data_IF_767181930111
#
_entry.id   IF_767181930111
#
_cell.length_a   1.000
_cell.length_b   1.000
_cell.length_c   1.000
_cell.angle_alpha   90.00
_cell.angle_beta   90.00
_cell.angle_gamma   90.00
#
_symmetry.space_group_name_H-M   'P 1'
#
loop_
_entity.id
_entity.type
_entity.pdbx_description
1 polymer ?
#
# COMPACT_ATOMS: atom_id res chain seq x y z
N UNK A 1 -28.05 8.43 -13.34
CA UNK A 1 -27.20 9.53 -14.28
C UNK A 1 -28.30 10.40 -14.91
N UNK A 2 -27.64 11.91 -14.23
CA UNK A 2 -28.76 12.78 -14.80
C UNK A 2 -28.00 13.38 -16.15
N UNK A 3 -28.28 13.63 -17.37
CA UNK A 3 -27.27 13.92 -18.57
C UNK A 3 -26.78 15.13 -18.51
N UNK A 4 -25.54 15.02 -18.62
CA UNK A 4 -24.71 16.86 -18.90
C UNK A 4 -24.13 17.06 -17.54
N UNK A 5 -24.11 16.57 -16.58
CA UNK A 5 -23.42 16.82 -15.17
C UNK A 5 -22.31 15.97 -14.58
N UNK A 6 -22.02 14.72 -15.37
CA UNK A 6 -21.50 14.04 -14.63
C UNK A 6 -19.88 14.10 -15.25
N UNK A 7 -18.49 13.82 -14.92
CA UNK A 7 -17.01 14.24 -15.37
C UNK A 7 -16.92 12.98 -16.60
N UNK A 8 -16.14 12.84 -17.46
CA UNK A 8 -16.24 12.07 -17.81
C UNK A 8 -15.35 10.82 -16.96
N UNK A 9 -15.74 9.93 -17.23
CA UNK A 9 -16.30 8.17 -16.41
C UNK A 9 -15.44 7.01 -17.49
N UNK A 10 -14.24 6.92 -18.02
CA UNK A 10 -13.53 6.00 -18.29
C UNK A 10 -12.97 4.96 -17.84
N UNK A 11 -12.97 3.75 -18.48
CA UNK A 11 -12.00 2.24 -18.30
C UNK A 11 -10.73 2.82 -17.95
N UNK A 12 -9.83 2.73 -16.89
CA UNK A 12 -8.71 2.55 -16.39
C UNK A 12 -8.14 0.65 -15.58
N UNK A 13 -7.06 0.93 -16.07
CA UNK A 13 -6.56 -0.70 -15.50
C UNK A 13 -5.90 -0.24 -13.84
N UNK A 14 -5.70 -0.50 -13.04
CA UNK A 14 -5.46 -0.85 -11.92
C UNK A 14 -4.34 -1.75 -11.51
N UNK A 15 -3.14 -1.76 -11.50
CA UNK A 15 -2.08 -2.54 -10.48
C UNK A 15 -1.73 -2.47 -9.52
N UNK A 16 -2.17 -3.86 -8.73
CA UNK A 16 -1.86 -3.75 -7.19
C UNK A 16 -0.32 -4.36 -7.05
N UNK A 17 -0.13 -4.55 -5.74
CA UNK A 17 1.25 -4.46 -4.99
C UNK A 17 2.15 -5.97 -5.85
N UNK A 18 1.00 -6.50 -6.02
CA UNK A 18 1.06 -8.34 -6.34
C UNK A 18 1.38 -8.14 -7.81
N UNK A 19 1.04 -7.55 -8.16
CA UNK A 19 1.54 -7.94 -9.35
C UNK A 19 -0.41 -7.99 -10.46
N UNK A 20 -1.30 -8.15 -9.40
CA UNK A 20 -3.07 -8.59 -10.33
C UNK A 20 -2.91 -7.02 -10.21
N UNK A 21 -4.16 -7.20 -11.59
CA UNK A 21 -4.32 -6.03 -12.34
C UNK A 21 -5.93 -6.32 -12.49
N UNK A 22 -6.61 -4.90 -12.48
CA UNK A 22 -8.46 -5.00 -12.20
C UNK A 22 -8.59 -4.04 -13.03
N UNK A 23 -9.84 -4.04 -13.90
CA UNK A 23 -10.42 -2.66 -14.28
C UNK A 23 -11.67 -2.24 -13.69
N UNK A 24 -11.35 -0.99 -13.77
CA UNK A 24 -12.04 0.04 -13.02
C UNK A 24 -12.44 1.23 -13.75
N UNK A 25 -13.68 2.18 -13.44
CA UNK A 25 -14.21 2.91 -14.15
C UNK A 25 -13.63 3.83 -13.00
N UNK A 26 -13.00 5.04 -13.41
CA UNK A 26 -12.29 6.15 -12.92
C UNK A 26 -12.54 8.00 -14.14
N UNK A 27 -12.21 8.98 -13.16
CA UNK A 27 -12.42 10.40 -14.02
C UNK A 27 -10.76 10.56 -13.75
N UNK A 28 -9.97 9.41 -13.49
CA UNK A 28 -8.49 10.39 -13.81
C UNK A 28 -7.55 9.75 -14.72
N UNK A 29 -6.82 9.86 -15.55
CA UNK A 29 -6.09 9.87 -16.07
C UNK A 29 -6.92 10.09 -17.99
N UNK A 30 -6.46 9.19 -18.70
CA UNK A 30 -7.05 9.14 -20.24
C UNK A 30 -7.86 7.57 -20.01
N UNK A 31 -8.04 7.16 -21.24
CA UNK A 31 -8.46 5.97 -20.81
C UNK A 31 -8.12 5.16 -21.45
N UNK A 32 -7.81 3.86 -20.75
CA UNK A 32 -6.82 2.90 -20.82
C UNK A 32 -5.73 2.97 -19.60
N UNK A 33 -5.58 4.50 -19.05
CA UNK A 33 -4.57 4.40 -18.36
C UNK A 33 -3.59 3.47 -17.40
N UNK A 34 -2.61 3.24 -17.04
CA UNK A 34 -2.68 2.18 -16.25
C UNK A 34 -1.90 2.79 -14.60
N UNK A 35 -2.79 2.53 -13.77
CA UNK A 35 -2.51 2.87 -12.18
C UNK A 35 -1.65 1.87 -11.38
N UNK A 36 -0.79 2.43 -11.05
CA UNK A 36 0.09 1.73 -10.17
C UNK A 36 0.29 2.13 -8.89
N UNK A 37 -0.21 0.60 -7.76
CA UNK A 37 -0.95 0.88 -6.64
C UNK A 37 0.75 0.76 -5.81
N UNK A 38 1.11 1.79 -4.63
CA UNK A 38 2.28 1.77 -4.16
C UNK A 38 1.95 1.08 -3.10
N UNK A 39 0.94 0.89 -2.65
CA UNK A 39 0.47 0.20 -1.29
C UNK A 39 -1.42 -0.30 -1.27
N UNK A 40 -1.76 -1.16 -1.44
CA UNK A 40 -2.97 -1.78 -1.51
C UNK A 40 -3.25 -2.33 -0.18
N UNK A 41 -5.18 -2.98 0.03
CA UNK A 41 -5.69 -4.00 0.69
C UNK A 41 -4.45 -5.44 1.05
N UNK A 42 -3.85 -5.87 0.11
CA UNK A 42 -2.59 -6.77 0.46
C UNK A 42 -1.46 -6.69 1.13
N UNK A 43 -0.91 -5.30 1.19
CA UNK A 43 0.10 -5.19 1.46
C UNK A 43 -0.02 -4.46 3.00
N UNK A 44 -1.20 -3.51 2.50
CA UNK A 44 -1.21 -2.65 4.00
C UNK A 44 -1.71 -3.20 5.35
N UNK A 45 -0.58 -3.32 6.50
CA UNK A 45 -0.55 -3.93 7.90
C UNK A 45 -2.60 -4.00 8.37
N UNK A 46 -3.24 -2.85 7.95
CA UNK A 46 -4.30 -2.79 9.07
C UNK A 46 -5.61 -3.67 8.50
N UNK A 47 -5.09 -4.47 6.65
CA UNK A 47 -6.02 -5.60 5.61
C UNK A 47 -5.32 -6.72 5.95
N UNK A 48 -3.89 -7.02 6.15
CA UNK A 48 -3.20 -8.26 6.51
C UNK A 48 -3.20 -8.79 7.83
N UNK A 49 -3.35 -7.96 8.76
CA UNK A 49 -3.05 -8.23 10.29
C UNK A 49 -1.91 -8.55 10.69
N UNK A 50 -1.02 -7.58 9.64
CA UNK A 50 0.40 -7.82 9.69
C UNK A 50 0.81 -7.64 11.42
N UNK A 51 1.72 -8.70 11.82
CA UNK A 51 2.10 -9.08 13.18
C UNK A 51 2.64 -7.57 13.62
N UNK A 52 2.17 -7.69 15.31
CA UNK A 52 1.95 -6.48 15.99
C UNK A 52 3.82 -6.97 15.91
N UNK A 53 4.73 -7.19 15.10
CA UNK A 53 6.05 -7.01 15.91
C UNK A 53 6.33 -5.85 16.12
N UNK A 54 6.20 -5.68 17.19
CA UNK A 54 7.44 -4.42 18.26
C UNK A 54 8.13 -3.90 16.94
N UNK A 55 7.33 -3.00 16.35
CA UNK A 55 8.60 -2.00 15.48
C UNK A 55 9.00 -1.22 16.53
N UNK A 56 10.37 -1.32 16.85
CA UNK A 56 11.15 -0.70 17.89
C UNK A 56 10.67 0.72 17.79
N UNK A 57 10.08 1.65 17.55
CA UNK A 57 9.32 2.99 16.98
C UNK A 57 10.67 3.60 17.68
N UNK A 58 11.34 3.32 18.89
CA UNK A 58 12.37 4.46 19.62
C UNK A 58 13.65 3.34 19.83
N UNK A 59 13.68 2.50 18.82
CA UNK A 59 15.03 1.55 18.78
C UNK A 59 15.67 1.48 20.40
N UNK A 60 15.01 0.84 21.04
CA UNK A 60 14.67 0.54 22.20
C UNK A 60 16.13 -0.40 22.58
N UNK A 61 15.39 -1.56 21.52
CA UNK A 61 15.92 -2.79 21.95
C UNK A 61 17.20 -2.80 20.83
N UNK A 62 16.89 -2.34 19.92
CA UNK A 62 18.39 -1.49 18.71
C UNK A 62 19.45 -1.38 19.43
N UNK A 63 19.51 -0.40 20.27
CA UNK A 63 20.17 0.57 21.14
C UNK A 63 21.31 -0.59 22.81
N UNK A 64 20.03 -1.35 23.17
CA UNK A 64 20.16 -2.63 23.94
C UNK A 64 21.14 -3.16 23.34
N UNK A 65 21.03 -4.00 22.29
CA UNK A 65 21.53 -5.00 21.44
C UNK A 65 22.97 -3.86 21.10
N UNK A 66 22.89 -3.26 20.59
CA UNK A 66 24.23 -2.35 20.34
C UNK A 66 25.38 -1.58 21.57
N UNK A 67 24.91 -1.78 22.65
CA UNK A 67 25.76 -1.95 24.14
C UNK A 67 25.86 -2.80 24.75
N UNK A 68 25.26 -4.22 24.53
CA UNK A 68 25.31 -5.29 25.21
C UNK A 68 25.37 -6.64 24.52
N UNK A 69 24.75 -6.04 23.14
CA UNK A 69 25.32 -7.27 22.30
C UNK A 69 26.79 -8.11 22.11
N UNK A 70 27.79 -7.89 22.93
CA UNK A 70 29.00 -8.30 22.24
C UNK A 70 29.46 -8.86 23.84
N UNK A 71 28.69 -8.82 24.71
CA UNK A 71 28.71 -9.61 26.34
C UNK A 71 28.60 -10.95 26.21
N UNK A 72 29.23 -11.56 25.56
CA UNK A 72 29.13 -13.36 25.60
C UNK A 72 29.37 -13.69 27.18
N UNK A 73 27.55 -13.58 27.07
CA UNK A 73 27.26 -14.96 28.75
C UNK A 73 27.03 -15.91 27.39
#
# INVERSE_FOLDING_TARGET
>A
MKAGIHPDYHMIKVVMTDGTEYETRSTWGSEGAVMNLEIDSKSHPAWTGGNQQLMDRGGRVSKFNKRFGGLGL
#
